data_IF_966384297199
#
_entry.id   IF_966384297199
#
_cell.length_a   1.000
_cell.length_b   1.000
_cell.length_c   1.000
_cell.angle_alpha   90.00
_cell.angle_beta   90.00
_cell.angle_gamma   90.00
#
_symmetry.space_group_name_H-M   'P 1'
#
loop_
_entity.id
_entity.type
_entity.pdbx_description
1 polymer ?
#
# COMPACT_ATOMS: atom_id res chain seq x y z
N UNK A 1 -26.99 14.34 -2.48
CA UNK A 1 -27.11 13.30 -3.16
C UNK A 1 -27.66 11.92 -2.30
N UNK A 2 -27.54 11.70 -0.84
CA UNK A 2 -27.39 11.33 0.09
C UNK A 2 -28.42 11.58 1.05
N UNK A 3 -29.11 12.89 1.27
CA UNK A 3 -30.12 12.85 1.97
C UNK A 3 -31.44 12.80 1.14
N UNK A 4 -31.43 13.05 -0.27
CA UNK A 4 -32.17 12.94 -1.29
C UNK A 4 -32.60 11.18 -1.46
N UNK A 5 -31.71 10.35 -0.99
CA UNK A 5 -31.81 9.07 -0.34
C UNK A 5 -32.06 8.96 0.83
N UNK A 6 -32.87 9.65 1.72
CA UNK A 6 -33.03 9.06 3.18
C UNK A 6 -31.85 8.99 4.11
N UNK A 7 -30.92 9.29 3.67
CA UNK A 7 -29.85 9.35 4.50
C UNK A 7 -29.58 11.09 5.51
N UNK A 8 -29.31 10.39 6.51
CA UNK A 8 -28.81 11.35 7.87
C UNK A 8 -27.10 11.19 7.01
N UNK A 9 -26.96 12.95 7.20
CA UNK A 9 -25.40 12.82 7.05
C UNK A 9 -24.88 13.88 8.33
N UNK A 10 -24.21 13.78 9.32
CA UNK A 10 -23.67 14.25 9.63
C UNK A 10 -21.79 14.60 9.41
N UNK A 11 -21.52 15.86 9.19
CA UNK A 11 -20.56 16.78 9.04
C UNK A 11 -19.14 16.84 9.93
N UNK A 12 -18.01 15.92 10.38
CA UNK A 12 -17.75 15.87 11.67
C UNK A 12 -15.88 17.18 11.42
N UNK A 13 -16.13 17.05 9.87
CA UNK A 13 -14.64 18.17 9.66
C UNK A 13 -14.90 18.22 8.38
N UNK A 14 -14.47 19.77 8.60
CA UNK A 14 -14.34 20.33 7.21
C UNK A 14 -13.32 21.30 6.86
N UNK A 15 -12.24 20.76 5.88
CA UNK A 15 -11.16 21.90 5.41
C UNK A 15 -10.79 21.51 3.95
N UNK A 16 -10.36 22.64 3.62
CA UNK A 16 -10.13 22.75 2.02
C UNK A 16 -9.06 21.32 1.50
N UNK A 17 -9.57 20.16 0.92
CA UNK A 17 -9.09 19.10 0.32
C UNK A 17 -9.30 17.73 1.53
N UNK A 18 -10.33 17.93 2.60
CA UNK A 18 -10.82 16.98 3.03
C UNK A 18 -11.94 17.13 3.88
N UNK A 19 -13.05 16.10 3.59
CA UNK A 19 -14.21 16.11 4.53
C UNK A 19 -14.13 15.00 5.09
N UNK A 20 -15.08 15.03 6.05
CA UNK A 20 -15.13 13.82 6.98
C UNK A 20 -16.41 13.97 7.59
N UNK A 21 -17.69 13.13 7.23
CA UNK A 21 -18.99 12.84 7.55
C UNK A 21 -19.16 11.64 8.27
N UNK A 22 -19.98 11.30 8.87
CA UNK A 22 -20.93 10.10 8.93
C UNK A 22 -22.41 10.39 8.35
N UNK A 23 -22.44 9.48 7.92
CA UNK A 23 -23.82 8.39 6.97
C UNK A 23 -24.59 8.01 7.31
N UNK A 24 -25.64 8.00 7.94
CA UNK A 24 -26.43 7.38 8.87
C UNK A 24 -27.68 6.65 7.98
N UNK A 25 -28.37 5.35 8.62
CA UNK A 25 -29.55 5.22 7.84
C UNK A 25 -30.05 3.92 9.06
N UNK A 26 -31.33 4.10 10.18
CA UNK A 26 -31.66 3.33 10.98
C UNK A 26 -30.54 3.43 11.96
N UNK A 27 -30.52 2.55 12.36
CA UNK A 27 -28.99 2.09 13.40
C UNK A 27 -27.82 1.88 12.62
N UNK A 28 -27.78 1.58 11.57
CA UNK A 28 -26.41 2.13 10.68
C UNK A 28 -25.77 3.20 10.56
N UNK A 29 -24.47 3.44 10.46
CA UNK A 29 -23.40 4.16 10.35
C UNK A 29 -22.53 4.02 9.60
N UNK A 30 -22.20 4.71 8.71
CA UNK A 30 -20.99 4.47 7.90
C UNK A 30 -20.10 5.94 8.09
N UNK A 31 -18.94 5.99 8.28
CA UNK A 31 -17.82 7.27 7.93
C UNK A 31 -16.87 7.15 6.79
N UNK A 32 -17.35 8.30 6.31
CA UNK A 32 -17.32 8.43 5.08
C UNK A 32 -16.17 9.56 4.96
N UNK A 33 -15.12 9.84 4.56
CA UNK A 33 -13.84 10.49 4.22
C UNK A 33 -13.34 10.82 3.15
N UNK A 34 -13.66 12.10 2.24
CA UNK A 34 -13.19 12.32 1.18
C UNK A 34 -11.93 13.48 0.98
N UNK A 35 -10.85 12.82 0.51
CA UNK A 35 -9.64 13.30 0.21
C UNK A 35 -9.24 13.68 -1.24
N UNK A 36 -8.57 14.80 -1.18
CA UNK A 36 -8.37 15.91 -2.53
C UNK A 36 -7.04 15.13 -3.09
N UNK A 37 -6.26 15.15 -1.92
CA UNK A 37 -4.53 15.33 -2.25
C UNK A 37 -3.95 13.95 -2.53
N UNK A 38 -4.77 12.63 -2.08
CA UNK A 38 -4.37 11.46 -2.82
C UNK A 38 -4.78 11.12 -4.54
N UNK A 39 -4.01 12.61 -4.70
CA UNK A 39 -4.37 11.91 -6.47
C UNK A 39 -3.42 11.50 -7.62
N UNK A 40 -2.39 10.95 -6.90
CA UNK A 40 -1.25 10.45 -7.58
C UNK A 40 -1.25 9.17 -7.29
N UNK A 41 -1.39 8.41 -8.24
CA UNK A 41 -1.19 7.03 -8.37
C UNK A 41 -0.10 6.16 -9.31
N UNK A 42 0.23 5.25 -9.37
CA UNK A 42 0.96 4.25 -10.06
C UNK A 42 -0.26 4.22 -11.30
N UNK A 43 -1.06 3.12 -11.38
CA UNK A 43 -2.02 2.86 -12.39
C UNK A 43 -3.64 3.33 -12.10
N UNK A 44 -4.15 3.30 -13.28
CA UNK A 44 -5.35 3.77 -13.34
C UNK A 44 -6.56 3.09 -11.83
N UNK A 45 -7.67 3.65 -12.42
CA UNK A 45 -8.80 3.25 -11.44
C UNK A 45 -8.97 1.97 -12.06
N UNK A 46 -9.40 0.67 -11.44
CA UNK A 46 -9.99 -0.56 -11.75
C UNK A 46 -11.43 -0.65 -11.24
N UNK A 47 -12.42 -1.22 -12.16
CA UNK A 47 -13.51 -1.79 -11.92
C UNK A 47 -13.71 -2.68 -10.68
N UNK A 48 -14.21 -2.51 -9.75
CA UNK A 48 -14.76 -3.58 -8.49
C UNK A 48 -16.04 -3.73 -9.01
N UNK A 49 -16.61 -4.99 -8.37
CA UNK A 49 -18.06 -5.63 -9.19
C UNK A 49 -18.85 -5.09 -7.94
N UNK A 50 -18.81 -4.23 -6.66
CA UNK A 50 -19.28 -3.47 -5.68
C UNK A 50 -18.95 -2.54 -5.21
N UNK A 51 -18.02 -1.78 -5.57
CA UNK A 51 -17.92 -0.82 -5.00
C UNK A 51 -17.43 0.58 -6.60
N UNK A 52 -17.80 0.01 -7.65
CA UNK A 52 -17.30 0.86 -8.51
C UNK A 52 -15.89 0.95 -8.86
N UNK A 53 -15.58 2.24 -8.88
CA UNK A 53 -13.90 3.03 -9.49
C UNK A 53 -13.27 2.59 -8.31
N UNK A 54 -12.05 1.57 -8.09
CA UNK A 54 -11.25 1.64 -7.02
C UNK A 54 -10.19 1.76 -7.11
N UNK A 55 -9.73 1.99 -6.32
CA UNK A 55 -7.56 1.72 -6.81
C UNK A 55 -6.88 0.46 -6.86
N UNK A 56 -6.07 0.71 -8.12
CA UNK A 56 -5.46 -0.11 -8.29
C UNK A 56 -4.88 -1.05 -6.88
N UNK A 57 -4.67 -2.31 -6.84
CA UNK A 57 -4.13 -2.64 -5.86
C UNK A 57 -2.87 -2.69 -5.26
N UNK A 58 -2.11 -2.47 -6.19
CA UNK A 58 -0.71 -2.02 -6.53
C UNK A 58 -0.82 0.12 -5.41
N UNK A 59 -1.68 0.52 -5.72
CA UNK A 59 -1.49 1.83 -5.26
C UNK A 59 -2.20 1.60 -3.48
N UNK A 60 -3.20 0.84 -3.19
CA UNK A 60 -3.18 0.60 -1.78
C UNK A 60 -2.43 0.05 -1.26
N UNK A 61 -1.65 -1.31 -1.72
CA UNK A 61 -0.31 -1.72 -0.82
C UNK A 61 1.36 -0.36 -0.87
N UNK A 62 1.32 0.31 -1.53
CA UNK A 62 2.25 1.11 -1.58
C UNK A 62 1.38 2.64 -0.66
N UNK A 63 -0.08 2.77 -0.37
CA UNK A 63 -0.65 3.74 0.81
C UNK A 63 -0.36 3.15 1.78
N UNK A 64 -0.51 1.44 2.04
CA UNK A 64 -0.40 0.66 3.44
C UNK A 64 0.93 0.67 3.95
N UNK A 65 1.95 0.51 2.92
CA UNK A 65 3.55 0.96 3.44
C UNK A 65 3.43 2.12 4.03
N UNK A 66 2.93 3.55 3.46
CA UNK A 66 3.00 4.30 3.80
C UNK A 66 2.64 4.97 5.60
N UNK A 67 1.09 4.03 5.54
CA UNK A 67 0.24 4.15 6.24
C UNK A 67 1.52 3.65 7.50
N UNK A 68 1.66 2.57 7.43
CA UNK A 68 2.46 1.19 8.02
C UNK A 68 4.07 2.65 8.90
N UNK A 69 4.20 3.30 8.16
CA UNK A 69 5.54 4.43 8.82
C UNK A 69 5.17 5.88 9.20
N UNK A 70 3.41 5.90 8.95
CA UNK A 70 3.02 7.39 9.41
C UNK A 70 2.24 7.36 10.42
N UNK A 71 1.91 5.90 10.72
CA UNK A 71 1.13 5.61 12.15
C UNK A 71 1.06 4.57 12.42
N UNK A 72 1.12 4.47 13.85
CA UNK A 72 1.03 3.08 14.65
C UNK A 72 -0.11 1.98 14.81
N UNK A 73 -0.50 1.45 14.16
CA UNK A 73 -2.05 0.99 13.65
C UNK A 73 -1.39 -0.89 13.18
N UNK A 74 -2.47 -1.29 14.19
CA UNK A 74 -2.00 -3.17 14.20
C UNK A 74 -2.49 -3.85 12.65
N UNK A 75 -3.30 -3.26 12.14
CA UNK A 75 -4.06 -3.23 11.20
C UNK A 75 -3.06 -3.04 9.88
N UNK A 76 -2.51 -1.65 9.86
CA UNK A 76 -1.68 -1.51 8.79
C UNK A 76 -0.40 -2.95 8.77
N UNK A 77 0.78 -3.29 9.44
CA UNK A 77 1.20 -4.14 9.52
C UNK A 77 0.41 -5.79 9.26
N UNK A 78 -0.27 -5.45 9.52
CA UNK A 78 -0.82 -7.34 8.79
C UNK A 78 -1.50 -7.05 7.60
N UNK A 79 -1.72 -5.60 6.90
CA UNK A 79 -1.83 -5.18 6.10
C UNK A 79 -0.60 -5.72 4.59
N UNK A 80 0.03 -4.82 5.29
CA UNK A 80 1.65 -4.71 4.64
C UNK A 80 1.96 -6.54 4.25
N UNK A 81 2.06 -7.03 5.21
CA UNK A 81 2.61 -8.77 5.29
C UNK A 81 1.57 -9.49 3.90
N UNK A 82 0.38 -9.31 4.05
CA UNK A 82 -0.55 -9.78 3.51
C UNK A 82 -0.57 -9.15 1.81
N UNK A 83 -0.25 -8.02 1.77
CA UNK A 83 0.49 -7.19 0.77
C UNK A 83 1.96 -7.54 -0.03
N UNK A 84 2.60 -8.01 0.56
CA UNK A 84 4.11 -8.56 0.51
C UNK A 84 3.82 -9.83 -0.61
N UNK A 85 3.28 -10.64 -0.01
CA UNK A 85 1.93 -12.11 -0.80
C UNK A 85 1.82 -12.07 -1.50
N UNK A 86 0.59 -11.03 -1.65
CA UNK A 86 -0.15 -10.48 -2.85
C UNK A 86 -0.34 -9.63 -4.03
N UNK A 87 0.31 -8.57 -3.50
CA UNK A 87 0.15 -7.53 -4.31
C UNK A 87 1.81 -7.64 -4.86
N UNK A 88 2.74 -7.13 -4.16
CA UNK A 88 4.84 -7.34 -4.87
C UNK A 88 5.31 -7.60 -3.22
N UNK A 89 6.56 -8.50 -3.05
CA UNK A 89 6.84 -8.10 -2.18
C UNK A 89 7.85 -6.84 -1.50
N UNK A 90 7.77 -6.94 -0.19
CA UNK A 90 7.81 -5.30 0.76
C UNK A 90 9.37 -4.18 0.23
N UNK A 91 10.13 -4.80 -0.60
CA UNK A 91 11.13 -3.80 -1.43
C UNK A 91 10.86 -3.31 -2.49
N UNK A 92 9.99 -4.12 -3.00
CA UNK A 92 9.67 -3.21 -4.27
C UNK A 92 8.39 -2.49 -4.22
N UNK A 93 7.31 -2.46 -3.01
CA UNK A 93 6.63 -1.33 -2.72
C UNK A 93 6.77 -0.38 -1.40
N UNK A 94 7.99 -0.61 -0.85
CA UNK A 94 9.02 0.91 -0.27
C UNK A 94 9.53 1.29 -1.31
N UNK A 95 10.21 0.50 -2.27
CA UNK A 95 10.59 1.40 -3.47
C UNK A 95 9.87 2.40 -4.60
N UNK A 96 8.40 1.95 -4.49
CA UNK A 96 7.60 2.55 -5.11
C UNK A 96 7.00 3.59 -4.06
N UNK A 97 7.03 3.83 -2.93
CA UNK A 97 6.38 4.21 -1.61
C UNK A 97 6.99 5.56 -1.79
N UNK A 98 8.20 5.88 -1.81
CA UNK A 98 9.08 6.88 -2.00
C UNK A 98 8.37 7.87 -3.10
N UNK A 99 8.16 7.17 -4.01
CA UNK A 99 7.40 7.99 -4.97
C UNK A 99 6.26 9.11 -5.25
N UNK A 100 5.21 8.33 -4.00
CA UNK A 100 4.08 8.70 -3.24
C UNK A 100 4.34 10.00 -2.37
N UNK A 101 5.65 9.26 -1.43
CA UNK A 101 6.07 10.61 -0.69
C UNK A 101 7.60 11.13 -0.42
N UNK A 102 7.66 12.25 -1.03
CA UNK A 102 9.09 12.56 -1.59
C UNK A 102 10.26 12.67 -0.27
N UNK A 103 9.33 12.95 1.22
CA UNK A 103 10.20 12.55 2.35
C UNK A 103 10.81 11.64 2.52
N UNK A 104 10.59 10.29 2.32
CA UNK A 104 11.16 9.11 2.21
C UNK A 104 11.94 8.66 1.35
N UNK A 105 13.22 7.89 1.75
CA UNK A 105 13.55 6.87 0.58
C UNK A 105 13.16 5.64 0.80
N UNK A 106 13.23 5.03 -0.06
CA UNK A 106 12.98 3.14 0.42
C UNK A 106 13.55 2.72 1.56
N UNK A 107 14.99 3.32 1.40
CA UNK A 107 15.61 2.41 3.09
C UNK A 107 14.85 3.24 4.27
N UNK A 108 14.92 4.43 4.35
CA UNK A 108 14.07 5.04 5.65
C UNK A 108 13.03 4.59 6.03
N UNK A 109 12.12 4.23 4.37
CA UNK A 109 10.55 3.29 5.03
C UNK A 109 10.68 2.42 5.71
N UNK A 110 11.95 1.28 4.85
CA UNK A 110 11.92 0.10 5.92
C UNK A 110 12.38 0.12 7.21
N UNK A 111 13.92 0.95 7.96
CA UNK A 111 13.90 1.23 8.64
C UNK A 111 12.54 1.72 9.86
N UNK A 112 12.14 2.80 9.22
CA UNK A 112 10.89 3.12 10.35
C UNK A 112 10.12 2.18 10.29
N UNK A 113 9.23 1.47 9.38
CA UNK A 113 8.84 -0.01 9.36
C UNK A 113 9.46 -0.76 10.42
N UNK A 114 10.52 -0.84 10.83
CA UNK A 114 11.77 -2.13 11.66
C UNK A 114 11.65 -1.71 12.89
N UNK A 115 11.30 -0.29 13.33
CA UNK A 115 11.55 0.09 14.37
C UNK A 115 10.25 -0.19 15.23
N UNK A 116 9.19 -0.01 14.04
CA UNK A 116 7.51 0.70 14.42
C UNK A 116 6.72 -0.50 14.58
N UNK A 117 6.98 -1.56 13.48
CA UNK A 117 6.15 -2.78 13.84
C UNK A 117 6.66 -3.71 14.46
N UNK A 118 5.59 -3.55 15.66
CA UNK A 118 5.74 -4.29 17.22
C UNK A 118 4.50 -4.45 17.61
N UNK A 119 3.67 -5.24 17.21
CA UNK A 119 2.42 -5.13 18.39
C UNK A 119 2.08 -6.42 19.26
N UNK A 120 1.63 -6.42 20.02
CA UNK A 120 0.96 -7.33 20.93
C UNK A 120 0.08 -8.46 20.58
N UNK A 121 -0.24 -9.36 21.28
CA UNK A 121 -1.02 -10.45 20.93
C UNK A 121 -2.27 -9.51 20.99
N UNK A 122 -2.58 -8.73 22.18
CA UNK A 122 -3.98 -8.11 22.33
C UNK A 122 -4.03 -7.16 21.48
N UNK A 123 -3.21 -6.24 20.75
CA UNK A 123 -3.38 -5.55 19.61
C UNK A 123 -3.97 -6.34 18.17
N UNK A 124 -2.80 -7.24 17.99
CA UNK A 124 -3.84 -8.18 16.74
C UNK A 124 -5.02 -8.75 17.17
N UNK A 125 -5.03 -9.12 18.41
CA UNK A 125 -6.40 -10.15 18.53
C UNK A 125 -7.68 -9.21 18.85
N UNK A 126 -7.19 -8.17 18.57
CA UNK A 126 -8.45 -7.01 18.52
C UNK A 126 -9.07 -6.55 17.76
N UNK A 127 -8.48 -7.29 16.61
CA UNK A 127 -8.82 -6.81 14.96
C UNK A 127 -9.68 -7.43 14.33
N UNK A 128 -11.00 -7.09 13.48
CA UNK A 128 -11.90 -8.29 13.01
C UNK A 128 -10.95 -8.75 11.44
N UNK A 129 -10.92 -10.18 11.69
CA UNK A 129 -10.77 -10.83 10.63
C UNK A 129 -11.92 -11.61 10.07
N UNK A 130 -11.45 -12.18 9.08
CA UNK A 130 -13.04 -12.99 8.35
C UNK A 130 -12.73 -14.33 8.60
N UNK A 131 -11.80 -15.17 9.16
CA UNK A 131 -11.36 -16.20 9.92
C UNK A 131 -11.01 -16.32 10.89
N UNK A 132 -9.99 -17.32 11.24
CA UNK A 132 -9.27 -17.37 12.45
C UNK A 132 -8.08 -15.91 12.32
N UNK A 133 -7.95 -15.53 13.49
CA UNK A 133 -7.09 -14.61 14.07
C UNK A 133 -5.23 -15.38 13.92
N UNK A 134 -4.77 -14.69 12.71
CA UNK A 134 -3.01 -15.30 12.85
C UNK A 134 -2.35 -15.31 13.94
N UNK A 135 -1.10 -16.55 14.32
CA UNK A 135 -0.69 -16.14 15.03
C UNK A 135 0.14 -15.03 15.16
N UNK A 136 0.45 -14.19 16.44
CA UNK A 136 1.60 -13.22 16.20
C UNK A 136 3.20 -13.72 16.00
N UNK A 137 3.21 -14.82 16.93
CA UNK A 137 4.70 -15.13 16.67
C UNK A 137 4.43 -15.58 15.36
N UNK A 138 4.26 -16.19 14.24
CA UNK A 138 4.12 -16.18 13.12
C UNK A 138 4.35 -15.32 12.28
N UNK A 139 3.16 -14.04 12.22
CA UNK A 139 3.33 -13.01 11.84
C UNK A 139 4.86 -11.94 12.08
N UNK A 140 5.48 -12.35 13.34
CA UNK A 140 6.68 -11.53 13.90
C UNK A 140 7.82 -12.14 12.95
N UNK A 141 7.71 -13.60 12.78
CA UNK A 141 8.61 -14.53 12.22
C UNK A 141 8.88 -14.09 10.45
N UNK A 142 7.65 -14.12 9.92
CA UNK A 142 7.34 -13.22 8.83
C UNK A 142 7.78 -12.64 8.46
N UNK A 143 7.58 -11.68 9.25
CA UNK A 143 8.16 -9.53 9.63
C UNK A 143 9.81 -9.54 9.20
N UNK A 144 9.92 -10.38 9.65
CA UNK A 144 11.54 -10.59 9.99
C UNK A 144 12.43 -11.09 8.64
N UNK A 145 11.87 -12.04 7.97
CA UNK A 145 11.97 -12.71 6.83
C UNK A 145 11.92 -11.64 5.40
N UNK A 146 10.72 -11.19 5.30
CA UNK A 146 10.46 -10.31 4.57
C UNK A 146 11.18 -8.63 4.49
N UNK A 147 11.30 -8.05 5.88
CA UNK A 147 12.49 -7.26 6.09
C UNK A 147 13.54 -7.68 5.40
N UNK A 148 13.87 -8.73 5.49
CA UNK A 148 15.45 -9.14 5.66
C UNK A 148 15.56 -8.97 4.07
N UNK A 149 14.21 -9.54 3.21
CA UNK A 149 14.28 -9.67 1.85
C UNK A 149 14.30 -8.38 1.12
N UNK A 150 13.09 -7.56 1.63
CA UNK A 150 13.22 -6.08 1.04
C UNK A 150 14.16 -5.40 1.04
N UNK A 151 15.21 -5.35 2.49
CA UNK A 151 16.84 -4.17 2.54
C UNK A 151 17.53 -5.01 1.58
N UNK A 152 17.29 -6.02 1.10
CA UNK A 152 18.06 -6.74 0.03
C UNK A 152 17.57 -6.31 -1.63
N UNK A 153 16.58 -6.22 -1.69
CA UNK A 153 15.94 -5.65 -3.11
C UNK A 153 16.51 -4.33 -3.04
N UNK A 154 15.99 -3.49 -2.06
CA UNK A 154 16.17 -2.02 -2.31
C UNK A 154 17.87 -1.59 -2.33
N UNK A 155 18.59 -2.39 -1.58
CA UNK A 155 20.04 -2.50 -1.86
C UNK A 155 20.49 -2.74 -3.74
N UNK A 156 19.82 -3.64 -4.33
CA UNK A 156 20.21 -4.24 -5.31
C UNK A 156 19.31 -3.22 -6.50
N UNK A 157 18.05 -2.23 -6.44
CA UNK A 157 18.06 -1.95 -7.18
C UNK A 157 18.30 -0.16 -7.66
N UNK A 158 18.28 -0.24 -9.24
CA UNK A 158 19.33 1.24 -9.48
C UNK A 158 18.73 2.48 -8.80
N UNK A 159 19.60 3.22 -8.35
CA UNK A 159 18.89 4.40 -7.62
C UNK A 159 17.70 5.05 -8.12
N UNK A 160 18.53 5.66 -9.80
CA UNK A 160 17.70 6.32 -10.04
C UNK A 160 16.62 6.27 -10.68
N UNK A 161 16.36 4.52 -10.42
CA UNK A 161 14.57 4.36 -10.91
C UNK A 161 13.75 4.41 -8.96
N UNK A 162 13.96 5.34 -8.44
CA UNK A 162 13.49 5.10 -6.87
C UNK A 162 12.36 5.75 -7.27
N UNK A 163 11.16 5.68 -6.08
CA UNK A 163 9.75 5.64 -6.68
C UNK A 163 9.12 5.51 -7.74
N UNK A 164 9.52 4.60 -8.37
CA UNK A 164 8.45 4.20 -9.60
C UNK A 164 8.48 2.50 -8.96
N UNK A 165 7.20 1.93 -10.03
CA UNK A 165 6.88 0.53 -9.73
C UNK A 165 7.63 -0.46 -10.75
N UNK A 166 8.23 -1.25 -10.10
CA UNK A 166 8.86 -2.35 -10.53
C UNK A 166 8.15 -3.46 -11.68
N UNK A 167 8.82 -3.29 -12.67
CA UNK A 167 7.24 -4.37 -13.58
C UNK A 167 8.33 -5.12 -14.27
N UNK A 168 7.99 -6.62 -14.32
CA UNK A 168 8.69 -7.17 -15.69
C UNK A 168 8.20 -6.55 -17.30
N UNK A 169 9.18 -7.90 -17.92
CA UNK A 169 8.98 -7.45 -19.68
C UNK A 169 7.27 -7.60 -19.91
N UNK A 170 6.56 -7.99 -19.46
CA UNK A 170 4.94 -7.99 -19.94
C UNK A 170 4.18 -7.23 -19.22
N UNK A 171 5.04 -6.27 -18.46
CA UNK A 171 4.20 -4.81 -17.73
C UNK A 171 3.26 -5.63 -16.63
N UNK A 172 4.02 -6.47 -15.76
CA UNK A 172 3.13 -7.25 -15.14
C UNK A 172 4.24 -6.97 -13.53
N UNK A 173 3.72 -6.68 -11.83
CA UNK A 173 4.20 -6.55 -11.00
C UNK A 173 5.62 -7.76 -11.17
N UNK A 174 6.75 -7.21 -10.70
CA UNK A 174 7.92 -8.02 -10.44
C UNK A 174 7.91 -8.74 -9.27
N UNK A 175 7.78 -10.00 -9.21
CA UNK A 175 7.68 -10.45 -7.82
C UNK A 175 8.89 -11.63 -7.83
N UNK A 176 10.40 -11.17 -8.32
CA UNK A 176 10.97 -12.00 -7.86
C UNK A 176 11.68 -11.73 -6.87
N UNK A 177 12.71 -12.84 -6.23
CA UNK A 177 13.28 -12.31 -4.98
C UNK A 177 15.03 -11.62 -5.20
N UNK A 178 15.75 -11.61 -4.60
CA UNK A 178 16.90 -10.74 -4.76
C UNK A 178 17.78 -11.32 -5.77
N UNK A 179 18.03 -13.09 -5.78
CA UNK A 179 18.39 -13.54 -7.33
C UNK A 179 17.91 -13.03 -8.85
N UNK A 180 17.02 -13.69 -8.54
CA UNK A 180 15.53 -13.20 -9.42
C UNK A 180 15.91 -11.64 -10.01
N UNK A 181 16.09 -10.90 -9.16
CA UNK A 181 15.99 -9.35 -9.40
C UNK A 181 17.45 -9.17 -9.88
N UNK A 182 18.49 -9.75 -9.40
CA UNK A 182 20.05 -9.20 -10.10
C UNK A 182 19.95 -10.31 -11.79
N UNK A 183 19.76 -11.30 -11.74
CA UNK A 183 19.17 -11.76 -12.85
C UNK A 183 18.48 -11.18 -13.88
N UNK A 184 17.40 -10.41 -13.73
CA UNK A 184 16.83 -9.80 -14.63
C UNK A 184 17.43 -8.55 -14.77
N UNK A 185 17.96 -7.56 -13.59
CA UNK A 185 18.94 -6.46 -14.11
C UNK A 185 19.72 -7.05 -15.16
N UNK A 186 19.98 -7.57 -14.90
CA UNK A 186 21.71 -7.99 -16.19
C UNK A 186 21.03 -8.44 -17.70
N UNK A 187 19.94 -8.84 -17.46
CA UNK A 187 19.05 -9.59 -18.58
C UNK A 187 18.22 -8.21 -19.23
N UNK A 188 18.38 -6.81 -18.55
CA UNK A 188 17.50 -5.82 -19.14
C UNK A 188 16.00 -6.05 -19.25
N UNK A 189 15.51 -7.08 -18.09
CA UNK A 189 14.36 -7.52 -18.17
C UNK A 189 13.43 -6.89 -17.15
N UNK A 190 13.87 -5.79 -16.50
CA UNK A 190 12.80 -4.89 -15.97
C UNK A 190 12.53 -4.04 -16.62
N UNK A 191 11.29 -3.61 -15.87
CA UNK A 191 10.67 -1.56 -16.69
C UNK A 191 10.34 -1.22 -15.73
N UNK A 192 10.35 0.24 -15.25
CA UNK A 192 10.33 0.90 -14.55
C UNK A 192 8.90 1.71 -14.69
N UNK A 193 7.93 1.78 -14.02
CA UNK A 193 6.85 2.33 -14.42
C UNK A 193 6.08 3.78 -13.35
N UNK A 194 6.38 5.34 -14.02
CA UNK A 194 6.17 5.90 -12.85
C UNK A 194 4.74 6.42 -13.10
N UNK A 195 4.24 6.63 -11.82
CA UNK A 195 2.78 7.35 -10.94
C UNK A 195 2.85 8.34 -11.99
N UNK A 196 1.49 9.01 -11.87
CA UNK A 196 1.29 10.90 -12.55
C UNK A 196 0.04 10.89 -11.52
N UNK A 197 -0.33 12.29 -11.39
CA UNK A 197 -2.23 12.46 -10.96
C UNK A 197 -3.02 11.98 -11.87
N UNK A 198 -3.76 11.10 -11.42
CA UNK A 198 -4.57 10.30 -12.08
C UNK A 198 -4.10 8.58 -12.82
N UNK A 199 -2.60 8.48 -12.19
CA UNK A 199 -2.22 7.27 -12.58
C UNK A 199 -2.23 7.44 -14.26
N UNK A 200 -1.09 6.15 -14.53
CA UNK A 200 -0.94 6.09 -16.40
C UNK A 200 -0.52 4.86 -16.17
N UNK A 201 -1.17 3.72 -17.41
CA UNK A 201 -1.11 2.81 -17.94
C UNK A 201 0.47 2.45 -17.98
N UNK A 202 1.04 1.47 -17.83
CA UNK A 202 2.39 0.97 -18.16
C UNK A 202 2.89 1.02 -19.90
N UNK A 203 4.20 1.78 -19.91
CA UNK A 203 4.54 1.48 -21.56
C UNK A 203 5.57 0.52 -21.57
N UNK A 204 5.01 -0.30 -22.49
CA UNK A 204 6.43 -1.60 -22.47
C UNK A 204 6.93 -0.86 -23.98
N UNK A 205 7.81 0.09 -23.69
CA UNK A 205 8.95 0.43 -25.02
C UNK A 205 10.45 -0.64 -24.83
#
# INVERSE_FOLDING_TARGET
MFEKAHYEVRVFRERQGFVEAEIRRGGDAVLMQWARDSAYRFFPLVQHAEFGLTLHPFDLATSKVLALVGRIEARDFVDTLTCDRQVQPLGYLAWAACGKDPGFSPLSILEEAARTARYTDAEIRALDFAGEAPDPQELSRTWRVQLAAARAVVATLPAEEAGRAVLDESGRLFRGDEEALRAALAAGALRYHRGSIRGAFPRLV
#
